data_IF_446997572681
#
_entry.id   IF_446997572681
#
_cell.length_a   1.000
_cell.length_b   1.000
_cell.length_c   1.000
_cell.angle_alpha   90.00
_cell.angle_beta   90.00
_cell.angle_gamma   90.00
#
_symmetry.space_group_name_H-M   'P 1'
#
loop_
_entity.id
_entity.type
_entity.pdbx_description
1 polymer ?
#
# COMPACT_ATOMS: atom_id res chain seq x y z
N UNK A 1 2.32 42.74 12.75
CA UNK A 1 1.82 42.09 11.35
C UNK A 1 1.07 40.93 11.40
N UNK A 2 0.06 40.83 11.99
CA UNK A 2 -0.86 39.18 12.00
C UNK A 2 -0.93 39.41 10.56
N UNK A 3 -0.42 38.27 9.69
CA UNK A 3 -0.73 37.37 8.60
C UNK A 3 -2.02 36.70 8.53
N UNK A 4 -3.09 36.70 7.83
CA UNK A 4 -4.36 35.80 8.12
C UNK A 4 -3.85 34.94 6.79
N UNK A 5 -4.13 34.05 7.41
CA UNK A 5 -3.84 32.40 7.00
C UNK A 5 -4.59 32.56 5.85
N UNK A 6 -4.63 31.88 4.63
CA UNK A 6 -5.62 32.32 3.38
C UNK A 6 -6.65 30.97 3.96
N UNK A 7 -7.91 30.66 3.11
CA UNK A 7 -8.82 29.97 2.70
C UNK A 7 -8.99 28.96 1.98
N UNK A 8 -9.20 27.69 2.20
CA UNK A 8 -9.25 27.05 0.62
C UNK A 8 -10.35 26.93 0.28
N UNK A 9 -10.46 27.52 -1.22
CA UNK A 9 -11.25 27.68 -2.21
C UNK A 9 -11.58 26.32 -3.10
N UNK A 10 -10.83 25.63 -3.42
CA UNK A 10 -11.70 24.56 -4.40
C UNK A 10 -10.08 23.23 -3.58
N UNK A 11 -10.54 22.03 -4.24
CA UNK A 11 -9.65 20.89 -4.01
C UNK A 11 -9.84 20.61 -4.90
N UNK A 12 -8.63 20.51 -6.05
CA UNK A 12 -9.22 19.02 -7.01
C UNK A 12 -7.86 17.84 -6.99
N UNK A 13 -8.31 16.86 -7.45
CA UNK A 13 -7.50 15.30 -7.46
C UNK A 13 -7.56 14.84 -9.07
N UNK A 14 -6.34 14.32 -9.21
CA UNK A 14 -6.08 13.98 -10.76
C UNK A 14 -5.57 12.75 -10.43
N UNK A 15 -5.37 11.71 -11.83
CA UNK A 15 -4.33 10.99 -11.91
C UNK A 15 -4.90 9.73 -10.76
N UNK A 16 -5.83 9.62 -9.85
CA UNK A 16 -5.72 7.63 -8.92
C UNK A 16 -6.96 7.66 -9.59
N UNK A 17 -6.92 6.17 -9.68
CA UNK A 17 -7.52 5.47 -10.38
C UNK A 17 -7.97 4.05 -9.35
N UNK A 18 -7.01 3.83 -8.63
CA UNK A 18 -7.00 2.82 -7.35
C UNK A 18 -7.88 3.30 -6.41
N UNK A 19 -7.57 4.08 -5.81
CA UNK A 19 -8.46 4.97 -4.59
C UNK A 19 -9.61 5.93 -5.55
N UNK A 20 -10.70 5.94 -5.63
CA UNK A 20 -11.86 6.83 -6.10
C UNK A 20 -11.32 8.06 -4.78
N UNK A 21 -11.65 9.17 -6.10
CA UNK A 21 -11.72 10.58 -5.82
C UNK A 21 -12.16 10.91 -4.51
N UNK A 22 -13.42 10.45 -4.25
CA UNK A 22 -14.45 10.97 -3.17
C UNK A 22 -13.78 10.60 -1.73
N UNK A 23 -13.15 9.21 -1.54
CA UNK A 23 -12.75 8.52 -0.26
C UNK A 23 -11.34 9.26 -0.11
N UNK A 24 -10.54 9.87 -1.54
CA UNK A 24 -9.68 10.48 -0.91
C UNK A 24 -10.32 12.25 -0.44
N UNK A 25 -11.30 12.52 -0.74
CA UNK A 25 -10.99 13.83 -0.56
C UNK A 25 -11.93 13.95 0.83
N UNK A 26 -12.44 12.84 1.12
CA UNK A 26 -13.23 12.44 2.71
C UNK A 26 -12.17 12.12 3.71
N UNK A 27 -11.05 11.83 3.42
CA UNK A 27 -9.54 11.74 3.88
C UNK A 27 -8.86 12.72 4.20
N UNK A 28 -8.90 14.11 3.19
CA UNK A 28 -8.75 15.45 3.21
C UNK A 28 -9.47 15.82 4.21
N UNK A 29 -10.79 16.34 4.21
CA UNK A 29 -11.62 16.50 5.22
C UNK A 29 -11.59 16.04 6.24
N UNK A 30 -11.47 14.95 6.94
CA UNK A 30 -11.01 14.33 8.06
C UNK A 30 -9.76 14.75 8.49
N UNK A 31 -8.77 15.63 8.00
CA UNK A 31 -7.82 15.92 8.21
C UNK A 31 -7.62 17.59 8.44
N UNK A 32 -9.03 18.12 8.31
CA UNK A 32 -9.15 19.50 8.37
C UNK A 32 -8.96 20.51 6.96
N UNK A 33 -8.88 19.43 5.85
CA UNK A 33 -8.49 20.05 4.26
C UNK A 33 -10.32 20.19 4.06
N UNK A 34 -10.66 20.90 3.77
CA UNK A 34 -11.35 21.14 3.03
C UNK A 34 -11.91 22.48 2.78
N UNK A 35 -12.75 22.79 1.82
CA UNK A 35 -13.70 23.93 1.04
C UNK A 35 -14.06 24.94 2.17
N UNK A 36 -13.41 26.34 2.52
CA UNK A 36 -13.97 26.87 3.46
C UNK A 36 -12.81 26.98 4.55
N UNK A 37 -12.56 25.90 5.01
CA UNK A 37 -11.16 26.24 6.59
C UNK A 37 -10.19 26.72 5.42
N UNK A 38 -9.57 26.91 7.02
CA UNK A 38 -8.41 27.63 6.59
C UNK A 38 -7.02 26.77 6.46
N UNK A 39 -6.11 27.16 5.67
CA UNK A 39 -4.89 26.61 5.11
C UNK A 39 -4.18 26.22 5.63
N UNK A 40 -3.28 25.14 6.10
CA UNK A 40 -2.31 24.75 6.43
C UNK A 40 -1.34 23.93 6.00
N UNK A 41 -0.16 24.87 5.71
CA UNK A 41 1.06 23.99 4.53
C UNK A 41 0.84 22.10 5.45
N UNK A 42 1.61 22.44 6.84
CA UNK A 42 1.67 20.90 7.46
C UNK A 42 0.92 20.35 7.25
N UNK A 43 -0.23 20.40 7.09
CA UNK A 43 -1.68 19.63 7.66
C UNK A 43 -1.78 18.40 6.03
N UNK A 44 -1.35 19.57 4.76
CA UNK A 44 -1.49 19.19 3.64
C UNK A 44 0.02 18.13 3.27
N UNK A 45 1.19 18.63 3.85
CA UNK A 45 2.55 17.58 3.86
C UNK A 45 2.27 16.39 4.29
N UNK A 46 1.81 16.33 5.40
CA UNK A 46 0.90 15.83 6.22
C UNK A 46 -0.18 14.44 5.60
N UNK A 47 -1.01 15.10 4.76
CA UNK A 47 -1.68 14.44 4.15
C UNK A 47 -1.01 13.73 2.54
N UNK A 48 -0.13 14.47 2.43
CA UNK A 48 0.39 13.75 1.07
C UNK A 48 1.31 12.46 1.32
N UNK A 49 2.23 12.96 2.67
CA UNK A 49 2.26 11.71 2.94
C UNK A 49 1.78 10.21 3.59
N UNK A 50 0.48 10.41 4.33
CA UNK A 50 -0.18 9.31 4.39
C UNK A 50 -1.31 8.88 3.13
N UNK A 51 -1.22 9.55 1.82
CA UNK A 51 -1.64 9.12 0.44
C UNK A 51 -1.01 8.34 -0.10
N UNK A 52 0.42 8.74 0.12
CA UNK A 52 1.94 8.13 -0.30
C UNK A 52 1.96 6.33 0.40
N UNK A 53 1.52 6.92 1.30
CA UNK A 53 1.39 5.08 2.54
C UNK A 53 0.61 4.50 2.16
N UNK A 54 -0.96 4.75 1.85
CA UNK A 54 -2.07 4.06 1.23
C UNK A 54 -1.65 3.43 0.03
N UNK A 55 -1.07 4.09 -0.82
CA UNK A 55 -0.49 3.56 -2.59
C UNK A 55 0.69 2.12 -2.10
N UNK A 56 1.41 3.26 -0.80
CA UNK A 56 2.66 2.00 -0.76
C UNK A 56 2.26 0.70 0.27
N UNK A 57 0.90 0.37 0.80
CA UNK A 57 0.36 -0.65 1.45
C UNK A 57 -0.05 -1.88 -0.15
N UNK A 58 -0.90 -1.04 -1.13
CA UNK A 58 -1.46 -1.81 -2.41
C UNK A 58 -0.10 -2.27 -3.22
N UNK A 59 1.07 -2.14 -2.50
CA UNK A 59 1.92 -2.50 -3.73
C UNK A 59 2.78 -1.78 -4.47
N UNK A 60 2.34 -0.78 -4.79
CA UNK A 60 2.49 1.24 -5.71
C UNK A 60 3.80 1.79 -5.26
N UNK A 61 4.73 1.29 -4.62
CA UNK A 61 5.95 1.74 -4.23
C UNK A 61 6.73 2.92 -5.14
N UNK A 62 5.97 3.02 -6.10
CA UNK A 62 6.48 4.08 -7.07
C UNK A 62 5.80 5.47 -7.05
N UNK A 63 4.60 5.28 -6.32
CA UNK A 63 3.27 6.20 -6.44
C UNK A 63 4.11 7.54 -6.10
N UNK A 64 3.61 8.65 -6.87
CA UNK A 64 4.04 10.21 -6.47
C UNK A 64 2.91 10.65 -6.05
N UNK A 65 2.79 11.26 -4.89
CA UNK A 65 1.53 12.49 -4.76
C UNK A 65 2.79 13.86 -5.02
N UNK A 66 1.98 14.93 -5.64
CA UNK A 66 2.47 16.25 -5.49
C UNK A 66 1.36 16.96 -5.60
N UNK A 67 1.35 18.07 -4.63
CA UNK A 67 0.18 19.37 -4.12
C UNK A 67 0.58 20.36 -4.58
N UNK A 68 -0.02 21.18 -5.48
CA UNK A 68 0.47 22.68 -5.73
C UNK A 68 -0.56 23.38 -5.15
N UNK A 69 -0.16 24.37 -4.49
CA UNK A 69 -1.18 25.66 -3.86
C UNK A 69 -0.90 27.18 -4.34
N UNK A 70 -2.11 27.22 -5.01
CA UNK A 70 -2.47 28.35 -6.35
C UNK A 70 -3.38 29.71 -5.40
N UNK A 71 -2.35 30.46 -5.09
CA UNK A 71 -2.96 31.68 -4.34
C UNK A 71 -3.77 32.35 -5.81
N UNK A 72 -5.21 32.80 -4.95
CA UNK A 72 -6.19 33.07 -5.41
C UNK A 72 -6.74 34.39 -4.89
N UNK A 73 -7.25 35.59 -5.66
CA UNK A 73 -8.13 36.98 -4.72
C UNK A 73 -8.68 36.38 -3.79
N UNK A 74 -8.62 37.72 -3.20
CA UNK A 74 -9.53 37.83 -1.41
C UNK A 74 -8.83 36.79 -0.19
N UNK A 75 -7.08 36.70 -0.35
CA UNK A 75 -6.77 35.87 0.76
C UNK A 75 -7.39 34.55 0.24
N UNK A 76 -7.31 33.63 -0.56
CA UNK A 76 -7.60 32.45 -0.70
C UNK A 76 -6.88 31.41 -1.50
N UNK A 77 -6.99 30.45 -0.96
CA UNK A 77 -5.78 29.18 -2.32
C UNK A 77 -6.83 28.29 -2.89
N UNK A 78 -6.32 27.56 -4.09
CA UNK A 78 -6.56 26.40 -4.46
C UNK A 78 -5.64 25.42 -3.93
N UNK A 79 -6.12 23.95 -4.30
CA UNK A 79 -5.22 22.80 -3.99
C UNK A 79 -4.96 22.07 -4.95
N UNK A 80 -4.34 21.89 -5.96
CA UNK A 80 -4.25 21.47 -6.71
C UNK A 80 -3.39 19.92 -6.55
N UNK A 81 -3.79 18.22 -6.60
CA UNK A 81 -3.11 17.24 -6.04
C UNK A 81 -3.34 15.99 -7.66
N UNK A 82 -1.97 16.01 -7.87
CA UNK A 82 -1.54 15.29 -8.87
C UNK A 82 -1.40 14.05 -8.05
N UNK A 83 -1.43 12.55 -8.96
CA UNK A 83 -1.25 11.47 -8.15
C UNK A 83 -0.97 10.64 -9.41
N UNK A 84 0.44 10.66 -9.46
CA UNK A 84 0.87 9.30 -10.36
C UNK A 84 1.00 7.75 -9.21
N UNK A 85 -0.04 7.06 -9.31
CA UNK A 85 0.11 5.43 -9.06
C UNK A 85 0.79 4.70 -9.30
N UNK A 86 1.92 4.88 -9.91
CA UNK A 86 3.04 3.97 -10.75
C UNK A 86 2.11 2.63 -11.37
N UNK A 87 3.15 1.81 -10.57
CA UNK A 87 2.71 -0.13 -11.30
C UNK A 87 2.38 -0.52 -9.81
N UNK A 88 1.40 -1.46 -9.73
CA UNK A 88 1.47 -2.64 -8.97
C UNK A 88 3.02 -3.39 -8.80
N UNK A 89 3.84 -3.55 -7.84
CA UNK A 89 4.98 -4.50 -8.14
C UNK A 89 4.44 -5.96 -7.97
N UNK A 90 5.06 -7.24 -8.76
CA UNK A 90 4.75 -8.36 -9.07
C UNK A 90 5.32 -9.10 -8.38
N UNK A 91 5.30 -10.05 -7.38
CA UNK A 91 5.86 -11.11 -7.09
C UNK A 91 6.42 -12.16 -7.53
N UNK A 92 7.94 -11.96 -7.41
CA UNK A 92 8.84 -12.82 -8.34
C UNK A 92 9.24 -14.09 -7.58
N UNK A 93 9.20 -14.67 -5.73
CA UNK A 93 9.59 -15.52 -5.31
C UNK A 93 9.04 -15.34 -3.95
N UNK A 94 8.24 -16.24 -3.58
CA UNK A 94 7.62 -16.62 -2.49
C UNK A 94 8.36 -17.91 -1.76
N UNK A 95 9.45 -17.12 -0.73
CA UNK A 95 10.47 -18.53 0.10
C UNK A 95 9.85 -18.51 1.32
N UNK A 96 9.80 -19.96 2.33
CA UNK A 96 9.42 -20.52 2.98
C UNK A 96 10.90 -21.49 3.70
N UNK A 97 11.21 -20.71 4.97
CA UNK A 97 12.63 -21.51 5.08
C UNK A 97 12.30 -21.96 6.57
N UNK A 98 13.21 -23.58 6.95
CA UNK A 98 12.69 -23.97 7.93
C UNK A 98 11.58 -25.11 8.17
N UNK A 99 10.82 -25.15 6.97
CA UNK A 99 10.11 -26.12 6.51
C UNK A 99 11.02 -27.40 6.20
N UNK A 100 10.31 -29.00 7.01
CA UNK A 100 10.53 -29.76 6.75
C UNK A 100 9.95 -31.16 6.47
N UNK A 101 8.84 -30.42 7.11
CA UNK A 101 7.61 -31.63 7.10
C UNK A 101 6.83 -31.33 6.06
N UNK A 102 6.78 -30.48 4.88
CA UNK A 102 5.68 -29.94 3.77
C UNK A 102 6.83 -29.28 2.85
N UNK A 103 7.06 -29.66 1.59
CA UNK A 103 7.61 -29.04 0.08
C UNK A 103 7.09 -27.62 0.11
N UNK A 104 8.40 -26.70 -0.21
CA UNK A 104 7.57 -25.58 -0.64
C UNK A 104 7.17 -25.17 -1.48
N UNK A 105 6.71 -26.22 -2.38
CA UNK A 105 5.73 -26.00 -3.39
C UNK A 105 4.00 -26.57 -2.67
N UNK A 106 4.33 -27.66 -1.53
CA UNK A 106 2.91 -27.76 -0.80
C UNK A 106 2.62 -26.51 -0.28
N UNK A 107 3.37 -25.81 0.24
CA UNK A 107 3.07 -24.36 1.15
C UNK A 107 2.85 -23.56 0.53
N UNK A 108 2.75 -23.16 -0.94
CA UNK A 108 3.21 -22.25 -1.82
C UNK A 108 1.59 -22.11 -2.20
N UNK A 109 0.98 -23.67 -2.17
CA UNK A 109 -0.08 -23.65 -2.72
C UNK A 109 -1.31 -22.95 -1.70
N UNK A 110 -0.68 -23.19 -0.78
CA UNK A 110 -1.65 -22.81 0.19
C UNK A 110 -2.22 -21.10 0.01
N UNK A 111 -1.27 -20.42 -0.04
CA UNK A 111 -1.26 -18.71 -0.44
C UNK A 111 -1.82 -18.60 -1.65
N UNK A 112 -2.54 -17.28 -1.18
CA UNK A 112 -3.75 -16.86 -2.46
C UNK A 112 -2.31 -15.66 -3.18
N UNK A 113 -1.45 -15.46 -3.02
CA UNK A 113 -1.03 -14.53 -3.55
C UNK A 113 0.44 -15.96 -4.37
N UNK A 114 0.41 -15.68 -5.78
CA UNK A 114 1.57 -16.14 -6.68
C UNK A 114 2.39 -15.36 -7.18
N UNK A 115 3.42 -16.46 -7.54
CA UNK A 115 4.39 -15.80 -8.19
C UNK A 115 4.09 -15.43 -9.63
N UNK A 116 5.16 -14.59 -10.27
CA UNK A 116 4.24 -13.85 -12.00
C UNK A 116 5.28 -15.33 -12.53
N UNK A 117 3.70 -15.93 -13.61
CA UNK A 117 3.60 -16.86 -14.09
C UNK A 117 3.02 -16.42 -15.95
N UNK A 118 2.71 -17.04 -16.62
CA UNK A 118 2.00 -16.69 -17.70
C UNK A 118 0.92 -16.72 -18.05
N UNK A 119 -0.07 -17.10 -16.19
CA UNK A 119 -1.26 -16.76 -16.38
C UNK A 119 -1.49 -16.03 -15.65
N UNK A 120 -0.67 -15.28 -14.62
CA UNK A 120 -0.40 -14.18 -14.10
C UNK A 120 -1.23 -12.49 -14.74
N UNK A 121 -1.21 -12.56 -16.16
CA UNK A 121 -1.97 -11.60 -16.92
C UNK A 121 -3.36 -11.87 -17.27
N UNK A 122 -3.93 -12.90 -16.42
CA UNK A 122 -5.04 -12.76 -16.53
C UNK A 122 -5.47 -12.85 -14.77
N UNK A 123 -4.82 -13.51 -14.04
CA UNK A 123 -5.57 -13.30 -12.64
C UNK A 123 -4.82 -11.90 -11.61
N UNK A 124 -4.15 -11.85 -12.10
CA UNK A 124 -3.25 -10.78 -11.50
C UNK A 124 -2.98 -11.35 -9.62
N UNK A 125 -3.05 -12.16 -9.39
CA UNK A 125 -2.28 -12.58 -8.14
C UNK A 125 -0.92 -12.89 -8.09
N UNK A 126 -0.11 -12.54 -8.85
CA UNK A 126 1.00 -12.07 -8.53
C UNK A 126 1.12 -10.41 -8.52
N UNK A 127 0.28 -9.71 -8.19
CA UNK A 127 0.12 -8.54 -7.48
C UNK A 127 0.54 -8.67 -5.90
N UNK A 128 1.66 -8.07 -5.28
CA UNK A 128 1.69 -7.87 -4.20
C UNK A 128 0.39 -6.40 -3.37
N UNK A 129 0.45 -7.15 -2.51
CA UNK A 129 -0.75 -6.29 -1.55
C UNK A 129 -0.31 -6.90 -0.13
N UNK A 130 -0.06 -6.25 0.70
CA UNK A 130 -0.18 -6.41 2.70
C UNK A 130 -1.12 -7.43 2.81
N UNK A 131 -2.09 -6.90 2.79
CA UNK A 131 -2.93 -7.47 3.01
C UNK A 131 -3.64 -8.69 2.90
N UNK A 132 -2.84 -9.15 1.25
CA UNK A 132 -3.24 -10.77 0.71
C UNK A 132 -1.96 -11.30 1.71
N UNK A 133 -1.13 -10.95 1.99
CA UNK A 133 -0.12 -11.32 2.60
C UNK A 133 -0.15 -11.76 4.02
N UNK A 134 -0.75 -10.98 4.78
CA UNK A 134 -1.32 -11.30 5.74
C UNK A 134 -2.17 -12.31 6.12
N UNK A 135 -3.08 -12.38 5.37
CA UNK A 135 -4.37 -13.95 4.79
C UNK A 135 -3.08 -14.94 4.29
N UNK A 136 -2.99 -14.84 3.83
CA UNK A 136 -1.74 -15.89 3.73
C UNK A 136 -0.70 -16.93 4.37
N UNK A 137 -0.05 -15.77 5.41
CA UNK A 137 0.28 -16.16 6.40
C UNK A 137 -0.74 -16.85 7.63
N UNK A 138 -1.63 -16.16 7.70
CA UNK A 138 -2.84 -16.46 8.56
C UNK A 138 -3.25 -18.10 8.38
N UNK A 139 -3.51 -18.38 6.85
CA UNK A 139 -3.88 -19.52 5.85
C UNK A 139 -2.32 -20.24 6.06
N UNK A 140 -1.25 -19.92 6.10
CA UNK A 140 -0.36 -21.19 6.52
C UNK A 140 -0.64 -21.73 7.83
N UNK A 141 -0.46 -20.69 9.06
CA UNK A 141 -0.56 -21.11 10.26
C UNK A 141 -1.62 -21.92 10.51
N UNK A 142 -2.89 -21.75 9.92
CA UNK A 142 -4.17 -22.71 10.09
C UNK A 142 -3.53 -23.82 9.67
N UNK A 143 -2.76 -23.93 8.38
CA UNK A 143 -2.52 -25.08 7.92
C UNK A 143 -1.45 -26.07 8.82
N UNK A 144 -1.14 -25.68 9.84
CA UNK A 144 0.08 -26.43 10.72
C UNK A 144 -1.06 -26.94 11.90
N UNK A 145 -1.65 -25.66 11.84
CA UNK A 145 -2.26 -25.98 13.53
C UNK A 145 -3.58 -26.95 13.31
N UNK A 146 -3.98 -27.02 12.36
CA UNK A 146 -5.09 -27.73 12.20
C UNK A 146 -4.56 -29.61 11.83
N UNK A 147 -3.66 -29.82 11.37
CA UNK A 147 -2.30 -30.88 11.16
C UNK A 147 -2.25 -31.23 12.57
N UNK A 148 -2.03 -30.55 14.11
CA UNK A 148 -1.48 -30.87 15.10
C UNK A 148 0.03 -30.38 15.59
N UNK A 149 0.14 -29.60 14.36
CA UNK A 149 1.54 -29.06 14.71
C UNK A 149 1.19 -27.79 15.63
N UNK A 150 1.24 -27.97 17.00
CA UNK A 150 0.85 -26.73 18.43
C UNK A 150 1.38 -25.46 18.08
N UNK A 151 3.09 -25.61 17.81
CA UNK A 151 4.15 -25.21 18.16
C UNK A 151 4.54 -23.88 16.96
N UNK A 152 3.73 -24.46 15.68
CA UNK A 152 4.59 -23.64 14.35
C UNK A 152 3.90 -21.95 14.87
N UNK A 153 5.01 -22.14 14.63
CA UNK A 153 5.07 -20.41 14.58
C UNK A 153 6.11 -19.68 13.17
N UNK A 154 5.62 -18.50 12.54
CA UNK A 154 6.20 -17.62 11.79
C UNK A 154 7.26 -16.91 12.53
N UNK A 155 8.90 -17.22 12.88
CA UNK A 155 9.41 -16.39 13.18
C UNK A 155 10.35 -14.70 12.91
N UNK A 156 10.00 -14.63 11.45
CA UNK A 156 10.31 -13.95 10.95
C UNK A 156 9.52 -13.62 9.73
N UNK A 157 9.44 -12.43 9.04
CA UNK A 157 8.99 -12.05 7.72
C UNK A 157 10.20 -11.26 7.44
N UNK A 158 10.58 -11.44 5.81
CA UNK A 158 11.43 -10.21 5.01
C UNK A 158 10.63 -10.31 3.55
N UNK A 159 10.84 -8.48 3.45
CA UNK A 159 10.19 -8.24 2.13
C UNK A 159 11.68 -7.54 1.44
N UNK A 160 11.88 -7.86 0.36
CA UNK A 160 12.93 -7.16 -0.21
C UNK A 160 12.56 -6.43 -1.37
N UNK A 161 12.59 -5.38 -2.08
CA UNK A 161 12.10 -5.07 -3.00
C UNK A 161 13.34 -4.51 -4.05
N UNK A 162 12.77 -4.68 -5.47
CA UNK A 162 13.99 -4.44 -6.29
C UNK A 162 14.44 -2.87 -5.91
N UNK A 163 15.37 -2.65 -7.07
CA UNK A 163 15.94 -1.12 -6.82
C UNK A 163 14.67 -0.57 -8.06
N UNK A 164 13.96 -1.32 -8.83
CA UNK A 164 13.16 -0.60 -9.63
C UNK A 164 11.72 -0.33 -9.11
N UNK A 165 11.65 -0.76 -8.15
CA UNK A 165 10.09 -1.08 -7.14
C UNK A 165 8.96 -2.15 -7.83
N UNK A 166 9.49 -2.66 -8.88
CA UNK A 166 8.58 -3.06 -9.60
C UNK A 166 8.49 -5.29 -9.16
N UNK A 167 9.27 -5.49 -8.40
CA UNK A 167 9.56 -6.56 -8.36
C UNK A 167 9.78 -6.80 -6.26
N UNK A 168 8.92 -8.27 -6.08
CA UNK A 168 8.95 -8.07 -4.42
C UNK A 168 9.59 -9.98 -4.32
N UNK A 169 10.19 -10.04 -3.72
CA UNK A 169 10.50 -11.20 -3.09
C UNK A 169 10.61 -11.06 -1.37
N UNK A 170 9.74 -12.23 -1.10
CA UNK A 170 9.02 -12.38 0.11
C UNK A 170 9.52 -13.57 0.84
N UNK A 171 10.27 -13.36 1.40
CA UNK A 171 10.74 -14.83 2.97
C UNK A 171 10.01 -14.61 4.10
N UNK A 172 9.86 -16.31 4.06
CA UNK A 172 9.19 -16.52 5.79
C UNK A 172 10.30 -17.23 6.38
N UNK A 173 10.64 -17.24 7.22
CA UNK A 173 10.93 -17.99 8.28
C UNK A 173 10.14 -18.27 9.41
N UNK A 174 10.17 -19.82 9.55
CA UNK A 174 9.29 -20.92 10.10
C UNK A 174 9.86 -21.67 10.83
N UNK A 175 9.28 -21.88 12.31
CA UNK A 175 9.87 -23.26 12.59
C UNK A 175 8.25 -24.17 12.91
N UNK A 176 8.47 -25.11 12.59
CA UNK A 176 7.43 -26.31 12.59
C UNK A 176 7.06 -26.89 14.09
N UNK A 177 7.37 -26.89 14.90
CA UNK A 177 7.26 -27.77 16.06
C UNK A 177 7.31 -28.77 16.47
#
# INVERSE_FOLDING_TARGET
TVAERPSISEITIDGNKAIETEALLDGLKGAGLSVGNVFQRSTLEGMQLELQRQYVLQGRYDARIEAEVIPEPRNRVSIAIDVNEGTVASIKHINVVGNTIYTDEQLRDIFELKTTGWLSFFTSDDKYSKEKLTSDFEALSSYYLDRGYLEFNIDSTQIAISPGMEAVYITANVTEG
#
